data_IF_592515220249
#
_entry.id   IF_592515220249
#
_cell.length_a   1.000
_cell.length_b   1.000
_cell.length_c   1.000
_cell.angle_alpha   90.00
_cell.angle_beta   90.00
_cell.angle_gamma   90.00
#
_symmetry.space_group_name_H-M   'P 1'
#
loop_
_entity.id
_entity.type
_entity.pdbx_description
1 polymer ?
#
# COMPACT_ATOMS: atom_id res chain seq x y z
N UNK A 1 6.14 -5.03 18.33
CA UNK A 1 5.54 -4.03 16.83
C UNK A 1 4.63 -4.77 16.78
N UNK A 2 4.30 -5.57 16.43
CA UNK A 2 2.90 -5.88 15.14
C UNK A 2 1.88 -5.41 15.74
N UNK A 3 1.63 -5.54 17.68
CA UNK A 3 0.22 -4.86 18.08
C UNK A 3 0.62 -3.27 17.59
N UNK A 4 1.54 -2.99 17.88
CA UNK A 4 1.70 -1.13 17.72
C UNK A 4 1.42 -0.68 16.23
N UNK A 5 1.23 -1.42 14.99
CA UNK A 5 0.74 -1.17 13.82
C UNK A 5 -0.73 -1.65 13.68
N UNK A 6 -1.00 -2.27 14.78
CA UNK A 6 -2.49 -3.03 14.37
C UNK A 6 -2.79 -1.57 15.28
N UNK A 7 -2.68 -1.29 16.75
CA UNK A 7 -3.43 -0.22 17.26
C UNK A 7 -3.69 1.11 16.71
N UNK A 8 -2.01 1.36 16.09
CA UNK A 8 -2.22 2.93 15.64
C UNK A 8 -2.35 2.89 14.30
N UNK A 9 -2.33 1.62 13.29
CA UNK A 9 -2.72 1.47 11.81
C UNK A 9 -3.54 0.87 11.36
N UNK A 10 -3.70 -0.15 11.71
CA UNK A 10 -4.76 -0.98 11.06
C UNK A 10 -5.91 -1.43 11.92
N UNK A 11 -6.28 -0.63 12.69
CA UNK A 11 -7.90 -0.56 13.65
C UNK A 11 -8.10 0.81 12.99
N UNK A 12 -7.78 1.72 11.75
CA UNK A 12 -8.47 2.42 10.72
C UNK A 12 -9.32 1.72 9.90
N UNK A 13 -8.64 0.27 9.43
CA UNK A 13 -9.11 -0.32 8.50
C UNK A 13 -10.61 -1.07 8.29
N UNK A 14 -11.49 -0.23 7.83
CA UNK A 14 -13.12 -0.73 7.47
C UNK A 14 -13.58 -1.90 7.19
N UNK A 15 -12.93 -2.18 5.89
CA UNK A 15 -13.17 -3.54 5.45
C UNK A 15 -11.32 -3.79 4.59
N UNK A 16 -11.90 -5.22 3.97
CA UNK A 16 -10.38 -5.64 4.09
C UNK A 16 -10.83 -6.98 2.36
N UNK A 17 -10.21 -6.39 1.43
CA UNK A 17 -10.70 -6.93 -0.08
C UNK A 17 -9.70 -7.78 -0.39
N UNK A 18 -8.79 -8.35 0.07
CA UNK A 18 -7.11 -9.19 -0.15
C UNK A 18 -6.28 -9.10 1.01
N UNK A 19 -5.60 -10.26 1.11
CA UNK A 19 -4.13 -10.14 1.88
C UNK A 19 -3.83 -11.60 1.47
N UNK A 20 -2.01 -10.62 1.25
CA UNK A 20 -0.68 -11.97 0.42
C UNK A 20 -1.40 -11.57 -0.95
N UNK A 21 -1.85 -10.64 -1.60
CA UNK A 21 -2.64 -10.87 -2.97
C UNK A 21 -2.01 -10.44 -3.79
N UNK A 22 -1.83 -11.59 -5.01
CA UNK A 22 -0.46 -11.31 -5.88
C UNK A 22 -1.39 -10.60 -6.81
N UNK A 23 -0.51 -9.65 -7.39
CA UNK A 23 -1.00 -8.68 -8.56
C UNK A 23 0.10 -8.72 -9.52
N UNK A 24 -0.62 -8.83 -10.50
CA UNK A 24 0.19 -9.24 -12.06
C UNK A 24 -0.96 -8.60 -13.64
N UNK A 25 0.15 -7.64 -13.71
CA UNK A 25 -0.35 -7.19 -15.35
C UNK A 25 1.00 -7.45 -15.93
N UNK A 26 0.62 -8.28 -17.76
CA UNK A 26 0.99 -8.74 -18.06
C UNK A 26 2.00 -7.97 -19.19
N UNK A 27 3.27 -7.66 -19.08
CA UNK A 27 4.76 -7.24 -19.10
C UNK A 27 4.63 -6.30 -18.39
N UNK A 28 4.32 -5.75 -17.79
CA UNK A 28 4.46 -4.26 -17.09
C UNK A 28 4.93 -4.59 -15.27
N UNK A 29 4.01 -5.62 -14.44
CA UNK A 29 4.30 -5.52 -13.20
C UNK A 29 3.93 -7.21 -12.55
N UNK A 30 4.56 -7.55 -11.83
CA UNK A 30 4.15 -8.54 -10.93
C UNK A 30 4.72 -8.34 -9.65
N UNK A 31 3.89 -8.74 -8.55
CA UNK A 31 4.06 -8.19 -7.27
C UNK A 31 3.40 -8.84 -6.28
N UNK A 32 3.42 -9.10 -5.16
CA UNK A 32 2.55 -8.97 -3.96
C UNK A 32 2.42 -7.70 -3.17
N UNK A 33 0.98 -7.89 -2.64
CA UNK A 33 0.82 -7.06 -1.29
C UNK A 33 0.73 -7.33 0.10
N UNK A 34 0.75 -7.11 1.31
CA UNK A 34 0.36 -7.86 2.33
C UNK A 34 -0.81 -7.79 2.79
N UNK A 35 -1.66 -6.65 2.42
CA UNK A 35 -2.98 -6.11 2.61
C UNK A 35 -3.58 -5.30 1.31
N UNK A 36 -4.82 -5.67 1.16
CA UNK A 36 -5.56 -4.82 0.14
C UNK A 36 -7.02 -4.56 0.92
N UNK A 37 -7.23 -2.87 1.73
CA UNK A 37 -8.49 -2.79 2.58
C UNK A 37 -8.75 -1.00 2.17
N UNK A 38 -9.42 -0.90 2.59
CA UNK A 38 -10.01 0.36 2.93
C UNK A 38 -9.27 1.41 4.41
N UNK A 39 -8.62 2.05 4.47
CA UNK A 39 -7.98 3.14 5.38
C UNK A 39 -8.43 4.44 5.13
N UNK A 40 -9.28 4.84 6.38
CA UNK A 40 -10.04 5.90 6.71
C UNK A 40 -10.90 6.20 5.25
N UNK A 41 -11.47 4.99 4.88
CA UNK A 41 -12.96 5.27 3.74
C UNK A 41 -12.42 5.03 2.75
N UNK A 42 -10.65 5.07 2.29
CA UNK A 42 -9.89 4.74 1.08
C UNK A 42 -9.79 3.24 0.80
N UNK A 43 -9.73 2.85 -0.52
CA UNK A 43 -9.60 2.07 -0.99
C UNK A 43 -7.91 2.11 -1.17
N UNK A 44 -7.15 0.83 -0.51
CA UNK A 44 -5.61 1.40 -0.12
C UNK A 44 -4.77 -0.22 -0.62
N UNK A 45 -4.12 -0.24 -1.36
CA UNK A 45 -2.60 -1.30 -0.81
C UNK A 45 -2.04 -1.12 0.02
N UNK A 46 -1.87 -2.05 1.23
CA UNK A 46 -1.05 -1.65 2.63
C UNK A 46 0.07 -2.79 2.42
N UNK A 47 0.94 -2.30 2.86
CA UNK A 47 2.40 -3.11 3.28
C UNK A 47 3.09 -2.41 4.42
N UNK A 48 2.96 -3.29 5.31
CA UNK A 48 3.60 -3.63 6.87
C UNK A 48 4.97 -3.66 6.82
N UNK A 49 5.78 -2.86 7.18
CA UNK A 49 7.76 -3.13 7.59
C UNK A 49 8.09 -2.82 8.66
N UNK A 50 8.96 -3.48 9.32
CA UNK A 50 9.65 -3.73 10.63
C UNK A 50 11.05 -2.74 10.02
N UNK A 51 11.28 -2.34 11.16
CA UNK A 51 12.85 -1.19 11.23
C UNK A 51 13.57 -1.36 11.75
N UNK A 52 15.07 -1.26 12.35
CA UNK A 52 16.27 -1.15 13.02
C UNK A 52 15.75 0.50 13.68
N UNK A 53 15.29 1.70 12.68
CA UNK A 53 15.64 2.62 13.07
C UNK A 53 14.63 3.46 12.72
N UNK A 54 13.67 4.66 13.22
CA UNK A 54 12.60 5.31 12.06
C UNK A 54 13.21 5.68 10.81
N UNK A 55 12.65 5.91 9.81
CA UNK A 55 12.65 6.51 8.24
C UNK A 55 12.73 7.99 7.77
N UNK A 56 13.46 8.46 7.65
CA UNK A 56 12.79 9.55 6.90
C UNK A 56 12.14 9.32 5.27
N UNK A 57 11.25 10.10 4.92
CA UNK A 57 10.44 10.44 3.74
C UNK A 57 11.46 9.65 3.02
N UNK A 58 12.30 10.19 2.40
CA UNK A 58 13.59 10.52 1.17
C UNK A 58 14.25 9.25 1.28
N UNK A 59 13.86 8.68 1.61
CA UNK A 59 14.99 6.81 1.98
C UNK A 59 13.53 5.90 1.66
N UNK A 60 12.64 6.26 1.44
CA UNK A 60 11.60 5.24 1.48
C UNK A 60 10.80 5.07 0.13
N UNK A 61 11.74 5.55 -1.09
CA UNK A 61 11.41 6.22 -2.64
C UNK A 61 11.25 4.34 -3.02
N UNK A 62 11.92 3.59 -2.73
CA UNK A 62 12.22 2.09 -3.55
C UNK A 62 10.63 1.52 -2.46
N UNK A 63 9.94 1.61 -1.71
CA UNK A 63 8.56 0.94 -1.48
C UNK A 63 7.66 1.80 -1.86
N UNK A 64 7.71 2.62 -2.62
CA UNK A 64 6.22 2.67 -3.67
C UNK A 64 6.29 2.09 -5.01
N UNK A 65 7.13 0.89 -5.03
CA UNK A 65 6.23 -0.11 -6.29
C UNK A 65 5.20 -0.64 -5.51
N UNK A 66 3.90 -0.64 -4.70
CA UNK A 66 2.69 -0.42 -4.33
C UNK A 66 2.27 0.85 -5.70
N UNK A 67 2.63 1.43 -6.14
CA UNK A 67 2.19 2.73 -7.21
C UNK A 67 1.71 1.43 -8.46
N UNK A 68 2.86 1.02 -8.78
CA UNK A 68 2.28 -0.05 -9.92
C UNK A 68 1.59 -1.05 -9.93
N UNK A 69 1.62 -1.78 -8.51
CA UNK A 69 0.64 -2.34 -8.41
C UNK A 69 -1.06 -1.89 -8.36
N UNK A 70 -0.97 -0.94 -7.70
CA UNK A 70 -2.72 -0.47 -7.72
C UNK A 70 -2.90 -0.01 -9.07
N UNK A 71 -2.00 0.07 -10.11
CA UNK A 71 -2.23 -0.11 -11.18
C UNK A 71 -3.39 -1.42 -11.76
N UNK A 72 -2.19 -2.59 -11.58
CA UNK A 72 -2.11 -3.61 -11.89
C UNK A 72 -3.72 -4.44 -11.45
N UNK A 73 -3.98 -3.84 -9.89
CA UNK A 73 -5.27 -4.22 -9.51
C UNK A 73 -6.23 -3.40 -10.19
N UNK A 74 -6.08 -2.49 -10.44
CA UNK A 74 -6.95 -1.40 -10.66
C UNK A 74 -7.52 -1.98 -12.18
N UNK A 75 -6.29 -2.40 -13.05
CA UNK A 75 -6.62 -3.33 -14.32
C UNK A 75 -7.38 -4.56 -14.54
N UNK A 76 -6.83 -5.80 -13.44
CA UNK A 76 -7.47 -6.68 -13.40
C UNK A 76 -8.91 -7.15 -12.90
N UNK A 77 -8.57 -6.12 -11.81
CA UNK A 77 -10.46 -5.77 -11.28
C UNK A 77 -11.48 -4.85 -11.68
N UNK A 78 -10.96 -4.13 -12.03
CA UNK A 78 -11.70 -2.89 -12.37
C UNK A 78 -11.78 -1.78 -11.01
N UNK A 79 -11.35 -2.15 -10.17
CA UNK A 79 -11.35 -1.15 -9.24
C UNK A 79 -10.39 0.36 -9.44
N UNK A 80 -10.60 0.98 -7.99
CA UNK A 80 -9.84 2.16 -8.19
C UNK A 80 -9.13 2.55 -7.04
N UNK A 81 -7.86 2.28 -7.34
CA UNK A 81 -7.32 1.92 -5.62
C UNK A 81 -7.03 3.55 -5.52
N UNK A 82 -6.44 3.88 -4.33
CA UNK A 82 -6.71 5.46 -4.21
C UNK A 82 -5.46 6.19 -3.76
N UNK A 83 -4.51 4.86 -2.98
CA UNK A 83 -3.40 4.82 -1.84
C UNK A 83 -2.88 4.06 -2.04
N UNK A 84 -1.42 4.10 -1.91
CA UNK A 84 -0.74 2.94 -0.89
C UNK A 84 -0.01 3.81 0.38
N UNK A 85 -0.15 2.36 1.20
CA UNK A 85 0.02 2.86 2.61
C UNK A 85 1.22 2.21 3.11
N UNK A 86 2.55 2.56 3.49
CA UNK A 86 3.09 1.95 4.51
C UNK A 86 3.30 2.22 5.76
N UNK A 87 2.89 0.81 6.57
CA UNK A 87 3.33 1.46 8.13
C UNK A 87 3.57 0.60 8.22
N UNK A 88 4.74 1.16 9.39
CA UNK A 88 6.18 0.79 9.68
C UNK A 88 6.01 0.81 11.09
N UNK A 89 6.92 0.05 11.49
CA UNK A 89 7.26 -0.12 13.33
C UNK A 89 9.01 0.00 13.58
N UNK A 90 9.58 0.62 14.21
CA UNK A 90 11.06 0.53 14.58
C UNK A 90 10.93 -0.36 15.13
N UNK A 91 12.39 -0.94 15.81
CA UNK A 91 12.72 -2.15 17.00
C UNK A 91 11.92 -1.08 18.81
N UNK A 92 12.10 0.10 18.53
CA UNK A 92 11.56 0.75 19.72
C UNK A 92 10.38 1.68 19.55
N UNK A 93 9.65 0.69 19.09
CA UNK A 93 8.02 0.68 18.89
C UNK A 93 7.31 1.95 18.68
N UNK A 94 8.69 2.73 17.75
CA UNK A 94 8.25 4.19 16.88
C UNK A 94 7.43 3.62 15.81
N UNK A 95 6.14 4.36 15.74
CA UNK A 95 5.31 3.73 15.12
C UNK A 95 5.79 4.98 13.59
N UNK A 96 5.58 4.72 12.27
CA UNK A 96 5.71 5.93 11.35
C UNK A 96 4.31 5.18 9.90
N UNK A 97 3.78 6.28 9.38
CA UNK A 97 2.98 5.95 7.93
C UNK A 97 3.55 6.97 6.94
N UNK A 98 3.34 6.30 5.83
CA UNK A 98 3.92 6.70 4.75
C UNK A 98 2.66 6.95 3.83
N UNK A 99 2.47 7.46 3.25
CA UNK A 99 1.03 7.64 2.12
C UNK A 99 1.78 7.70 0.42
N UNK A 100 1.31 7.43 -0.21
CA UNK A 100 1.39 7.82 -1.72
C UNK A 100 0.12 7.68 -2.12
N UNK A 101 -0.43 9.13 -2.45
CA UNK A 101 -1.56 9.18 -3.53
C UNK A 101 -1.50 8.74 -5.17
N UNK A 102 -2.34 7.52 -5.75
CA UNK A 102 -2.28 7.56 -6.86
C UNK A 102 -3.09 8.55 -7.34
N UNK A 103 -2.49 8.81 -8.37
CA UNK A 103 -3.14 9.99 -9.60
C UNK A 103 -3.64 9.43 -10.63
N UNK A 104 -5.27 9.65 -10.29
CA UNK A 104 -6.33 8.76 -11.03
C UNK A 104 -6.20 9.87 -11.72
N UNK A 105 -5.71 9.73 -13.03
CA UNK A 105 -5.08 10.54 -14.58
C UNK A 105 -6.92 9.80 -15.63
N UNK A 106 -7.58 10.33 -15.34
CA UNK A 106 -8.76 9.60 -16.03
C UNK A 106 -8.69 9.80 -17.49
N UNK A 107 -9.40 8.44 -17.89
CA UNK A 107 -9.69 7.56 -19.07
C UNK A 107 -8.22 7.16 -19.80
N UNK A 108 -7.23 7.29 -19.16
CA UNK A 108 -5.71 6.32 -19.62
C UNK A 108 -5.12 6.29 -18.58
N UNK A 109 -5.88 5.00 -17.72
CA UNK A 109 -4.84 4.17 -16.67
C UNK A 109 -4.62 3.02 -17.43
N UNK A 110 -4.80 2.38 -18.80
CA UNK A 110 -4.39 1.59 -19.70
C UNK A 110 -3.61 1.80 -20.74
N UNK A 111 -3.14 3.04 -21.04
CA UNK A 111 -2.82 3.51 -22.44
C UNK A 111 -1.01 3.44 -21.92
N UNK A 112 -0.78 2.29 -22.48
CA UNK A 112 1.05 2.23 -22.77
C UNK A 112 1.22 3.04 -24.29
#
# INVERSE_FOLDING_TARGET
>A
MAEVIVDRGLNRCSEVNGIEAVLYYPGVVAGGCDLIGQIDGKLSIIDFKQTNKPKRREWIGDYFTNGSLCMAHDAVYGTAIEQGVIMMCSKDCIYQEFFMRVRNTGTRKHGF
#
